data_IF_667632467218
#
_entry.id   IF_667632467218
#
_cell.length_a   1.000
_cell.length_b   1.000
_cell.length_c   1.000
_cell.angle_alpha   90.00
_cell.angle_beta   90.00
_cell.angle_gamma   90.00
#
_symmetry.space_group_name_H-M   'P 1'
#
loop_
_entity.id
_entity.type
_entity.pdbx_description
1 polymer ?
#
# COMPACT_ATOMS: atom_id res chain seq x y z
N UNK A 1 -31.51 2.68 -32.85
CA UNK A 1 -31.24 2.51 -32.65
C UNK A 1 -31.22 2.25 -32.19
N UNK A 2 -30.56 1.92 -31.83
CA UNK A 2 -29.88 1.71 -30.96
C UNK A 2 -29.29 0.99 -30.40
N UNK A 3 -28.77 0.70 -30.50
CA UNK A 3 -27.93 0.31 -30.16
C UNK A 3 -27.90 -0.14 -29.43
N UNK A 4 -28.30 -0.15 -28.89
CA UNK A 4 -27.76 -0.67 -27.83
C UNK A 4 -27.29 -1.37 -28.05
N UNK A 5 -27.50 -0.87 -28.32
CA UNK A 5 -26.04 -1.44 -27.82
C UNK A 5 -25.99 -2.60 -26.96
N UNK A 6 -25.48 -3.59 -27.28
CA UNK A 6 -25.25 -3.92 -26.05
C UNK A 6 -23.77 -3.99 -25.28
N UNK A 7 -24.04 -3.38 -23.97
CA UNK A 7 -22.60 -2.70 -23.22
C UNK A 7 -22.64 -3.89 -22.24
N UNK A 8 -21.17 -4.16 -22.39
CA UNK A 8 -21.04 -5.28 -21.52
C UNK A 8 -20.53 -4.57 -20.39
N UNK A 9 -20.95 -4.56 -19.19
CA UNK A 9 -20.63 -3.95 -17.89
C UNK A 9 -19.64 -5.12 -16.92
N UNK A 10 -18.53 -4.37 -16.46
CA UNK A 10 -17.86 -5.19 -15.63
C UNK A 10 -17.95 -4.16 -14.63
N UNK A 11 -17.86 -4.64 -13.04
CA UNK A 11 -17.71 -4.40 -11.72
C UNK A 11 -16.37 -4.12 -12.07
N UNK A 12 -15.86 -3.10 -11.62
CA UNK A 12 -14.90 -2.85 -11.57
C UNK A 12 -14.55 -2.20 -9.53
N UNK A 13 -13.97 -2.67 -9.16
CA UNK A 13 -13.74 -2.15 -7.73
C UNK A 13 -11.98 -1.11 -7.72
N UNK A 14 -12.01 -0.20 -6.83
CA UNK A 14 -10.81 0.63 -7.06
C UNK A 14 -10.77 0.76 -5.55
N UNK A 15 -9.94 0.19 -5.18
CA UNK A 15 -9.45 0.42 -3.27
C UNK A 15 -8.23 1.31 -3.65
N UNK A 16 -8.18 2.21 -2.72
CA UNK A 16 -7.84 3.28 -2.23
C UNK A 16 -6.82 2.97 -0.54
N UNK A 17 -5.53 3.12 -0.55
CA UNK A 17 -4.90 2.89 1.01
C UNK A 17 -4.31 4.07 0.93
N UNK A 18 -4.94 4.49 2.58
CA UNK A 18 -3.81 5.77 2.99
C UNK A 18 -3.40 5.54 4.30
N UNK A 19 -2.59 6.39 4.38
CA UNK A 19 -1.67 6.63 5.84
C UNK A 19 -2.63 7.91 6.47
N UNK A 20 -3.40 7.78 7.31
CA UNK A 20 -4.36 8.99 8.32
C UNK A 20 -3.39 9.58 8.97
N UNK A 21 -2.76 10.69 8.80
CA UNK A 21 -2.01 11.30 9.80
C UNK A 21 -2.84 12.58 10.47
N UNK A 22 -3.92 12.20 10.17
CA UNK A 22 -5.22 13.79 11.29
C UNK A 22 -4.61 13.49 12.52
N UNK A 23 -4.04 12.05 12.89
CA UNK A 23 -3.35 12.55 14.36
C UNK A 23 -2.32 12.31 14.58
N UNK A 24 -1.32 12.73 14.33
CA UNK A 24 0.53 12.28 13.91
C UNK A 24 1.10 11.45 15.16
N UNK A 25 0.10 11.60 16.59
CA UNK A 25 0.79 10.78 17.35
C UNK A 25 0.14 8.58 17.10
N UNK A 26 -0.74 8.98 16.04
CA UNK A 26 -1.26 7.87 15.89
C UNK A 26 -1.51 7.58 14.63
N UNK A 27 -0.57 7.57 13.79
CA UNK A 27 -1.04 7.29 11.93
C UNK A 27 -2.00 6.26 11.81
N UNK A 28 -2.70 6.06 10.96
CA UNK A 28 -3.32 4.86 10.74
C UNK A 28 -3.44 4.45 9.39
N UNK A 29 -3.66 3.00 8.86
CA UNK A 29 -3.93 2.62 7.76
C UNK A 29 -5.20 2.68 7.59
N UNK A 30 -5.63 3.19 6.43
CA UNK A 30 -7.00 3.53 5.79
C UNK A 30 -6.99 3.07 4.75
N UNK A 31 -8.55 2.37 4.10
CA UNK A 31 -9.22 1.45 2.98
C UNK A 31 -10.37 2.64 2.80
N UNK A 32 -10.48 2.72 1.81
CA UNK A 32 -11.90 2.94 0.63
C UNK A 32 -11.74 2.27 -0.70
N UNK A 33 -13.15 2.56 -0.84
CA UNK A 33 -13.60 2.00 -1.96
C UNK A 33 -14.58 2.46 -2.58
N UNK A 34 -13.76 3.17 -4.09
CA UNK A 34 -13.80 4.77 -4.45
C UNK A 34 -15.49 4.88 -4.67
N UNK A 35 -15.95 3.33 -5.94
CA UNK A 35 -16.94 3.72 -6.18
C UNK A 35 -18.12 3.32 -5.37
N UNK A 36 -18.15 3.08 -3.82
CA UNK A 36 -18.91 2.63 -3.22
C UNK A 36 -19.35 3.13 -1.43
N UNK A 37 -17.63 4.02 -1.22
CA UNK A 37 -17.86 4.03 0.03
C UNK A 37 -17.72 5.76 0.34
N UNK A 38 -18.23 6.49 1.09
CA UNK A 38 -18.22 7.36 1.41
C UNK A 38 -17.18 8.43 1.48
N UNK A 39 -16.65 7.32 2.43
CA UNK A 39 -15.79 7.63 3.54
C UNK A 39 -14.36 6.51 4.03
N UNK A 40 -13.42 7.02 4.64
CA UNK A 40 -11.89 5.66 4.46
C UNK A 40 -12.51 5.15 5.96
N UNK A 41 -12.61 4.14 5.86
CA UNK A 41 -12.55 2.96 6.80
C UNK A 41 -11.33 2.73 7.86
N UNK A 42 -10.79 2.47 9.12
CA UNK A 42 -9.68 2.53 10.03
C UNK A 42 -9.57 0.69 9.18
N UNK A 43 -8.04 0.54 8.91
CA UNK A 43 -7.65 -0.66 8.48
C UNK A 43 -7.27 -0.99 10.02
N UNK A 44 -5.72 0.06 10.64
CA UNK A 44 -5.01 -0.63 11.41
C UNK A 44 -4.59 0.30 12.15
N UNK A 45 -4.85 0.92 13.11
CA UNK A 45 -3.73 1.80 13.95
C UNK A 45 -2.53 1.79 14.13
N UNK A 46 -1.59 2.76 14.09
CA UNK A 46 -0.09 2.94 14.65
C UNK A 46 0.71 2.07 13.33
N UNK A 47 0.40 2.33 12.27
CA UNK A 47 0.80 2.42 10.96
C UNK A 47 1.85 3.38 10.12
N UNK A 48 3.07 3.30 9.90
CA UNK A 48 3.73 4.90 10.02
C UNK A 48 3.79 4.80 8.37
N UNK A 49 3.76 3.54 7.85
CA UNK A 49 3.97 3.75 6.15
C UNK A 49 3.67 2.31 5.62
N UNK A 50 2.98 2.53 4.18
CA UNK A 50 2.73 1.48 3.54
C UNK A 50 3.43 1.39 2.11
N UNK A 51 3.92 0.62 1.93
CA UNK A 51 4.66 0.78 0.00
C UNK A 51 4.63 -0.81 -0.38
N UNK A 52 4.22 -0.39 -1.96
CA UNK A 52 4.21 -1.19 -3.07
C UNK A 52 5.67 -1.62 -3.82
N UNK A 53 5.75 -3.09 -4.16
CA UNK A 53 6.63 -3.38 -5.13
C UNK A 53 5.69 -4.14 -6.02
N UNK A 54 5.80 -3.78 -7.68
CA UNK A 54 5.39 -4.54 -8.59
C UNK A 54 6.50 -5.74 -9.08
N UNK A 55 5.95 -7.07 -9.22
CA UNK A 55 7.07 -8.01 -9.74
C UNK A 55 6.50 -7.91 -11.03
N UNK A 56 7.02 -8.26 -12.24
CA UNK A 56 6.94 -7.90 -13.07
C UNK A 56 7.07 -9.76 -14.11
N UNK A 57 6.63 -9.89 -15.01
CA UNK A 57 6.35 -11.31 -15.63
C UNK A 57 7.78 -11.90 -15.47
N UNK A 58 8.70 -10.47 -15.99
CA UNK A 58 10.13 -10.92 -16.40
C UNK A 58 11.01 -10.91 -15.47
N UNK A 59 10.45 -10.96 -14.09
CA UNK A 59 11.15 -11.08 -13.01
C UNK A 59 11.52 -9.30 -12.58
N UNK A 60 11.50 -8.14 -13.29
CA UNK A 60 12.07 -7.22 -12.98
C UNK A 60 10.75 -6.54 -11.69
N UNK A 61 11.68 -5.42 -10.73
CA UNK A 61 10.67 -4.80 -10.09
C UNK A 61 10.28 -3.54 -9.95
N UNK A 62 8.92 -3.03 -10.33
CA UNK A 62 8.80 -1.70 -10.29
C UNK A 62 8.21 -1.38 -9.32
N UNK A 63 9.27 -0.38 -8.36
CA UNK A 63 8.46 0.33 -7.41
C UNK A 63 7.19 1.71 -7.95
N UNK A 64 6.70 2.49 -8.81
CA UNK A 64 5.73 3.05 -9.44
C UNK A 64 5.11 2.39 -10.28
N UNK A 65 3.84 2.51 -10.48
CA UNK A 65 2.81 2.03 -11.78
C UNK A 65 2.66 3.15 -12.36
N UNK A 66 3.41 4.07 -12.65
CA UNK A 66 2.95 5.03 -13.41
C UNK A 66 2.45 4.90 -15.21
N UNK A 67 2.60 3.91 -15.76
CA UNK A 67 2.15 3.43 -16.97
C UNK A 67 0.96 2.27 -16.98
N UNK A 68 0.37 2.67 -17.46
CA UNK A 68 -0.56 1.63 -17.32
C UNK A 68 -0.26 0.24 -18.22
N UNK A 69 0.42 0.23 -19.29
CA UNK A 69 1.12 -0.52 -19.86
C UNK A 69 1.94 -1.63 -18.96
N UNK A 70 2.31 -1.64 -18.01
CA UNK A 70 2.75 -2.20 -17.04
C UNK A 70 2.09 -3.34 -16.07
N UNK A 71 0.32 -2.51 -16.36
CA UNK A 71 -0.56 -3.02 -15.33
C UNK A 71 -0.68 -4.95 -15.65
N UNK A 72 -0.97 -5.31 -16.86
CA UNK A 72 -1.03 -6.18 -17.70
C UNK A 72 0.40 -7.27 -17.05
N UNK A 73 1.31 -6.79 -17.08
CA UNK A 73 2.48 -7.63 -17.02
C UNK A 73 3.16 -8.01 -15.15
N UNK A 74 2.43 -7.70 -14.35
CA UNK A 74 2.34 -8.15 -12.91
C UNK A 74 1.85 -9.48 -12.60
N UNK A 75 2.78 -10.26 -12.02
CA UNK A 75 2.58 -11.72 -11.74
C UNK A 75 2.50 -11.72 -10.37
N UNK A 76 3.41 -10.61 -9.24
CA UNK A 76 3.14 -10.30 -7.64
C UNK A 76 3.01 -9.21 -7.34
N UNK A 77 2.91 -8.86 -6.34
CA UNK A 77 3.02 -7.80 -5.64
C UNK A 77 3.36 -7.58 -4.41
N UNK A 78 4.33 -6.86 -4.26
CA UNK A 78 5.31 -7.23 -2.69
C UNK A 78 4.81 -5.76 -1.49
N UNK A 79 4.32 -6.39 -0.64
CA UNK A 79 3.30 -5.75 0.03
C UNK A 79 4.23 -5.01 1.45
N UNK A 80 4.71 -3.66 1.50
CA UNK A 80 5.71 -3.74 2.77
C UNK A 80 4.72 -3.13 3.76
N UNK A 81 5.07 -3.36 5.34
CA UNK A 81 3.75 -2.06 6.10
C UNK A 81 4.82 -2.07 7.19
N UNK A 82 5.14 -0.64 7.65
CA UNK A 82 5.95 -0.41 8.88
C UNK A 82 5.25 0.12 9.97
N UNK A 83 5.37 -0.80 10.90
CA UNK A 83 4.34 -0.64 11.86
C UNK A 83 5.30 0.12 13.07
N UNK A 84 4.37 0.75 13.78
CA UNK A 84 5.52 1.24 15.27
C UNK A 84 4.08 1.04 16.03
N UNK A 85 5.29 1.21 17.81
CA UNK A 85 4.55 1.11 19.39
C UNK A 85 3.54 2.43 18.99
N UNK A 86 2.24 2.31 20.21
CA UNK A 86 1.32 2.35 20.24
C UNK A 86 1.82 4.27 21.00
N UNK A 87 2.86 4.16 22.05
CA UNK A 87 3.26 5.19 22.41
C UNK A 87 4.75 5.07 22.82
N UNK A 88 5.68 6.62 22.57
CA UNK A 88 6.94 5.91 22.78
C UNK A 88 7.60 5.59 24.32
N UNK A 89 8.73 4.85 24.24
CA UNK A 89 9.38 3.86 24.59
C UNK A 89 10.27 4.76 25.18
N UNK A 90 10.07 5.00 26.79
CA UNK A 90 10.80 6.16 27.32
C UNK A 90 12.58 5.15 27.59
N UNK A 91 13.50 6.46 27.06
CA UNK A 91 14.70 5.69 27.34
C UNK A 91 15.14 4.95 25.79
N UNK A 92 14.40 5.08 24.73
CA UNK A 92 14.68 4.46 23.68
C UNK A 92 14.59 5.51 22.77
N UNK A 93 15.47 5.01 21.83
CA UNK A 93 15.63 5.58 20.27
C UNK A 93 15.97 4.57 19.21
N UNK A 94 14.99 5.13 18.46
CA UNK A 94 14.76 4.17 17.14
C UNK A 94 16.46 4.49 16.19
N UNK A 95 17.15 3.27 16.22
CA UNK A 95 18.33 3.18 15.60
C UNK A 95 18.11 2.68 13.94
N UNK A 96 17.24 2.37 14.14
CA UNK A 96 16.94 1.76 12.48
C UNK A 96 16.82 2.60 10.98
N UNK A 97 17.37 2.09 10.05
CA UNK A 97 17.35 2.74 8.53
C UNK A 97 16.53 1.94 7.70
N UNK A 98 15.21 2.49 7.43
CA UNK A 98 14.36 1.63 6.89
C UNK A 98 13.95 2.07 5.52
N UNK A 99 14.42 0.63 4.84
CA UNK A 99 13.97 0.78 3.20
C UNK A 99 12.74 0.19 2.69
N UNK A 100 12.03 0.67 2.18
CA UNK A 100 11.11 -0.59 1.77
C UNK A 100 10.02 0.69 0.16
N UNK A 101 9.58 -0.18 -0.92
CA UNK A 101 9.77 0.42 -1.86
C UNK A 101 9.94 1.59 -2.45
N UNK A 102 9.53 2.70 -2.73
CA UNK A 102 9.96 3.76 -2.89
C UNK A 102 10.74 4.41 -1.87
N UNK A 103 10.57 4.29 -1.01
CA UNK A 103 11.22 4.82 0.63
C UNK A 103 12.54 4.41 0.75
N UNK A 104 13.46 5.16 0.80
CA UNK A 104 14.77 5.20 1.22
C UNK A 104 15.46 5.79 2.56
N UNK A 105 16.11 4.96 2.92
CA UNK A 105 17.15 5.65 4.10
C UNK A 105 16.11 6.53 4.99
N UNK A 106 15.08 6.27 5.27
CA UNK A 106 13.81 6.37 6.05
C UNK A 106 14.71 6.00 7.85
N UNK A 107 15.02 7.18 8.80
CA UNK A 107 15.74 7.25 9.99
C UNK A 107 14.53 8.15 10.87
N UNK A 108 13.58 7.65 11.26
CA UNK A 108 12.74 8.49 12.40
C UNK A 108 13.75 8.99 13.57
N UNK A 109 14.59 7.57 14.27
CA UNK A 109 15.51 8.59 15.04
C UNK A 109 14.94 9.04 16.28
N UNK A 110 13.41 8.11 16.69
CA UNK A 110 12.61 9.02 17.28
C UNK A 110 12.28 7.50 18.77
N UNK A 111 11.32 7.71 19.45
CA UNK A 111 11.17 6.95 20.64
C UNK A 111 10.20 5.90 20.56
N UNK A 112 9.88 5.48 18.98
CA UNK A 112 9.08 4.39 18.99
C UNK A 112 9.45 3.29 18.37
N UNK A 113 9.49 2.40 18.83
CA UNK A 113 10.03 0.95 18.31
C UNK A 113 8.79 0.77 16.90
N UNK A 114 9.50 -0.06 16.19
CA UNK A 114 9.06 -0.46 14.53
C UNK A 114 9.17 -1.67 14.17
N UNK A 115 8.66 -2.30 13.45
CA UNK A 115 8.55 -3.36 12.94
C UNK A 115 8.17 -3.42 11.49
N UNK A 116 8.82 -3.67 10.94
CA UNK A 116 8.62 -3.96 9.11
C UNK A 116 8.64 -5.10 8.48
N UNK A 117 7.26 -5.30 8.33
CA UNK A 117 6.70 -6.77 7.90
C UNK A 117 6.52 -6.41 6.50
N UNK A 118 6.79 -7.42 5.70
CA UNK A 118 6.45 -7.53 4.28
C UNK A 118 5.91 -9.32 3.61
N UNK A 119 4.86 -9.08 3.16
CA UNK A 119 4.74 -10.15 2.00
C UNK A 119 3.76 -9.76 0.36
N UNK A 120 4.56 -10.78 0.25
CA UNK A 120 4.25 -11.29 -1.52
C UNK A 120 2.91 -12.08 -1.77
N UNK A 121 2.17 -11.52 -2.62
CA UNK A 121 1.24 -11.71 -3.02
C UNK A 121 0.92 -11.98 -4.70
N UNK A 122 1.00 -13.16 -4.89
CA UNK A 122 0.63 -13.66 -6.33
C UNK A 122 -0.49 -13.00 -7.01
N UNK A 123 -0.40 -12.16 -8.49
CA UNK A 123 -1.68 -12.43 -9.23
C UNK A 123 -2.26 -13.62 -9.95
N UNK A 124 -3.18 -14.04 -9.83
CA UNK A 124 -4.14 -14.63 -10.46
C UNK A 124 -4.63 -14.35 -12.10
N UNK A 125 -3.76 -15.24 -12.55
CA UNK A 125 -4.93 -14.93 -14.03
C UNK A 125 -4.83 -14.20 -14.81
N UNK A 126 -4.19 -12.79 -14.21
CA UNK A 126 -4.89 -11.18 -14.47
C UNK A 126 -4.46 -11.73 -16.35
N UNK A 127 -5.32 -11.21 -17.27
CA UNK A 127 -5.02 -11.30 -18.33
C UNK A 127 -4.80 -12.49 -19.31
N UNK A 128 -4.96 -13.56 -18.82
CA UNK A 128 -4.97 -14.72 -20.17
C UNK A 128 -5.87 -14.74 -20.20
#
# INVERSE_FOLDING_TARGET
MNHMAKATVYKLDVIMYIIDNSDPAHPCLSRRNIGTDNSFSLIAEDVDNLQFEFILNDGSIVKNLDTAGNIPLIRAVKVYILARSENKIAGYTDPNNYEMGSVENYRPADGYLRRLLSSTIKTRNLGH
#
